data_IF_116216979530
#
_entry.id   IF_116216979530
#
_cell.length_a   1.000
_cell.length_b   1.000
_cell.length_c   1.000
_cell.angle_alpha   90.00
_cell.angle_beta   90.00
_cell.angle_gamma   90.00
#
_symmetry.space_group_name_H-M   'P 1'
#
loop_
_entity.id
_entity.type
_entity.pdbx_description
1 polymer ?
#
# COMPACT_ATOMS: atom_id res chain seq x y z
N UNK A 1 -19.14 -9.33 -3.38
CA UNK A 1 -20.57 -8.86 -2.37
C UNK A 1 -20.94 -7.77 -2.43
N UNK A 2 -21.92 -7.18 -2.54
CA UNK A 2 -22.49 -6.06 -2.92
C UNK A 2 -22.03 -5.35 -2.09
N UNK A 3 -22.00 -5.11 -0.69
CA UNK A 3 -20.90 -4.19 0.32
C UNK A 3 -19.40 -4.26 -0.16
N UNK A 4 -19.30 -4.71 -0.99
CA UNK A 4 -17.54 -4.46 -1.33
C UNK A 4 -17.43 -3.98 -2.52
N UNK A 5 -18.29 -4.02 -3.25
CA UNK A 5 -18.27 -3.22 -4.64
C UNK A 5 -17.54 -1.89 -4.42
N UNK A 6 -17.86 -1.18 -3.91
CA UNK A 6 -17.62 0.38 -3.34
C UNK A 6 -15.92 -0.10 -3.04
N UNK A 7 -15.41 -1.29 -2.40
CA UNK A 7 -14.00 -0.54 -2.39
C UNK A 7 -13.35 -1.66 -3.33
N UNK A 8 -13.83 -1.79 -4.54
CA UNK A 8 -12.64 -1.77 -5.60
C UNK A 8 -12.79 -0.71 -6.38
N UNK A 9 -11.87 0.19 -6.72
CA UNK A 9 -11.12 1.17 -7.70
C UNK A 9 -11.86 1.02 -8.89
N UNK A 10 -11.35 -0.18 -9.55
CA UNK A 10 -11.88 -0.43 -11.21
C UNK A 10 -12.74 -1.74 -10.51
N UNK A 11 -13.94 -1.46 -11.32
CA UNK A 11 -15.00 -3.04 -10.88
C UNK A 11 -14.67 -3.97 -11.66
N UNK A 12 -13.87 -3.89 -12.63
CA UNK A 12 -13.96 -5.26 -13.81
C UNK A 12 -12.51 -5.87 -13.28
N UNK A 13 -11.37 -5.12 -11.94
CA UNK A 13 -10.06 -5.35 -11.89
C UNK A 13 -10.57 -6.10 -10.32
N UNK A 14 -10.59 -7.20 -9.44
CA UNK A 14 -11.09 -7.70 -8.66
C UNK A 14 -10.09 -8.87 -8.17
N UNK A 15 -9.73 -9.04 -7.01
CA UNK A 15 -8.97 -10.33 -6.56
C UNK A 15 -9.76 -11.28 -6.70
N UNK A 16 -8.83 -12.45 -7.16
CA UNK A 16 -9.61 -13.46 -6.79
C UNK A 16 -9.76 -14.24 -5.73
N UNK A 17 -10.83 -15.15 -5.37
CA UNK A 17 -10.48 -15.57 -3.90
C UNK A 17 -10.01 -16.68 -3.53
N UNK A 18 -9.35 -17.26 -4.50
CA UNK A 18 -8.41 -18.46 -4.44
C UNK A 18 -6.85 -17.21 -3.44
N UNK A 19 -6.58 -16.08 -3.95
CA UNK A 19 -5.02 -15.65 -3.63
C UNK A 19 -5.44 -14.08 -3.36
N UNK A 20 -6.86 -13.10 -2.85
CA UNK A 20 -6.61 -13.00 -1.83
C UNK A 20 -6.54 -12.53 -1.02
N UNK A 21 -6.18 -11.75 -0.43
CA UNK A 21 -5.56 -10.99 1.47
C UNK A 21 -7.15 -10.90 1.98
N UNK A 22 -7.09 -11.46 3.00
CA UNK A 22 -8.06 -11.66 3.77
C UNK A 22 -7.96 -10.41 5.21
N UNK A 23 -8.04 -10.10 5.81
CA UNK A 23 -8.90 -9.51 6.99
C UNK A 23 -9.41 -9.71 7.96
N UNK A 24 -8.61 -9.70 9.31
CA UNK A 24 -9.74 -10.28 10.55
C UNK A 24 -11.06 -9.48 10.19
N UNK A 25 -12.39 -10.32 10.23
CA UNK A 25 -13.53 -9.80 10.41
C UNK A 25 -13.47 -8.89 11.79
N UNK A 26 -14.18 -7.64 11.47
CA UNK A 26 -14.65 -6.79 12.90
C UNK A 26 -16.36 -7.25 13.20
N UNK A 27 -16.42 -7.86 13.92
CA UNK A 27 -17.75 -7.83 14.34
C UNK A 27 -18.93 -6.78 14.55
N UNK A 28 -19.67 -7.27 13.78
CA UNK A 28 -21.03 -6.49 12.68
C UNK A 28 -20.66 -5.85 11.78
N UNK A 29 -19.62 -5.80 11.35
CA UNK A 29 -19.34 -5.28 9.95
C UNK A 29 -19.29 -6.47 8.81
N UNK A 30 -20.00 -6.49 8.04
CA UNK A 30 -20.25 -7.09 6.91
C UNK A 30 -19.32 -6.78 5.66
N UNK A 31 -18.59 -7.50 5.13
CA UNK A 31 -17.26 -6.89 4.66
C UNK A 31 -15.94 -6.29 4.97
N UNK A 32 -15.79 -6.03 6.56
CA UNK A 32 -14.90 -6.02 6.98
C UNK A 32 -13.38 -7.10 6.59
N UNK A 33 -13.44 -8.72 6.39
CA UNK A 33 -12.83 -9.18 5.70
C UNK A 33 -11.65 -8.63 4.20
N UNK A 34 -13.02 -8.01 4.09
CA UNK A 34 -11.87 -7.63 2.00
C UNK A 34 -11.39 -6.64 2.19
N UNK A 35 -10.22 -6.38 1.50
CA UNK A 35 -9.56 -5.77 0.68
C UNK A 35 -9.27 -5.94 -0.92
N UNK A 36 -9.27 -4.95 -1.54
CA UNK A 36 -8.88 -5.50 -2.99
C UNK A 36 -7.36 -5.93 -2.91
N UNK A 37 -6.95 -6.81 -2.84
CA UNK A 37 -5.38 -7.24 -2.75
C UNK A 37 -5.61 -8.53 -2.64
N UNK A 38 -3.96 -9.30 -3.62
CA UNK A 38 -3.73 -10.70 -3.93
C UNK A 38 -2.09 -10.95 -3.19
N UNK A 39 -2.25 -12.21 -2.90
CA UNK A 39 -1.16 -13.00 -2.59
C UNK A 39 -0.60 -13.18 -4.05
N UNK A 40 1.12 -12.80 -3.97
CA UNK A 40 1.83 -13.13 -5.77
C UNK A 40 3.05 -14.01 -4.82
N UNK A 41 2.91 -14.86 -5.85
CA UNK A 41 4.41 -15.90 -4.79
C UNK A 41 5.75 -14.88 -5.77
N UNK A 42 7.02 -15.19 -5.43
CA UNK A 42 8.17 -14.52 -5.90
C UNK A 42 8.72 -16.02 -6.16
N UNK A 43 9.98 -15.60 -6.09
CA UNK A 43 11.10 -16.59 -6.82
C UNK A 43 11.35 -17.65 -5.77
N UNK A 44 10.79 -19.01 -5.67
CA UNK A 44 11.03 -19.79 -4.55
C UNK A 44 10.58 -19.51 -3.43
N UNK A 45 9.87 -18.50 -2.98
CA UNK A 45 8.86 -17.95 -2.11
C UNK A 45 7.13 -17.92 -2.13
N UNK A 46 5.89 -18.52 -1.65
CA UNK A 46 4.97 -18.65 -1.93
C UNK A 46 4.30 -17.16 -1.16
N UNK A 47 3.51 -16.19 -1.56
CA UNK A 47 2.96 -15.02 -0.88
C UNK A 47 4.22 -13.96 -0.27
N UNK A 48 5.16 -14.09 -1.71
CA UNK A 48 6.06 -13.04 -1.11
C UNK A 48 5.69 -11.74 -0.92
N UNK A 49 4.75 -11.52 -2.19
CA UNK A 49 4.11 -9.61 -2.37
C UNK A 49 2.89 -9.89 -2.06
N UNK A 50 2.15 -8.98 -1.68
CA UNK A 50 1.03 -8.11 -1.71
C UNK A 50 1.13 -7.17 -2.98
N UNK A 51 -0.04 -7.60 -4.00
CA UNK A 51 -0.75 -6.34 -4.94
C UNK A 51 -1.79 -6.24 -4.66
N UNK A 52 -2.02 -4.65 -4.72
CA UNK A 52 -3.53 -4.01 -4.08
C UNK A 52 -3.31 -2.61 -4.94
N UNK A 53 -4.82 -2.53 -4.92
CA UNK A 53 -4.72 -0.91 -5.90
C UNK A 53 -4.42 0.27 -5.37
N UNK A 54 -4.07 0.94 -5.81
CA UNK A 54 -4.09 2.45 -5.13
C UNK A 54 -4.88 2.89 -3.81
N UNK A 55 -4.84 2.66 -3.05
CA UNK A 55 -5.79 3.67 -1.96
C UNK A 55 -6.68 4.25 -2.26
N UNK A 56 -8.20 4.08 -1.87
CA UNK A 56 -9.20 5.28 -2.10
C UNK A 56 -9.37 5.59 -0.49
N UNK A 57 -9.89 7.02 -0.42
CA UNK A 57 -10.09 7.68 1.07
C UNK A 57 -11.21 6.51 1.81
N UNK A 58 -11.86 5.72 1.41
CA UNK A 58 -12.69 5.04 2.18
C UNK A 58 -12.15 3.23 2.23
N UNK A 59 -10.90 3.40 2.17
CA UNK A 59 -10.23 2.17 2.18
C UNK A 59 -8.32 2.38 2.54
N UNK A 60 -8.27 3.55 2.88
CA UNK A 60 -7.16 3.21 3.80
C UNK A 60 -7.01 3.08 4.93
N UNK A 61 -8.05 2.65 5.77
CA UNK A 61 -8.14 2.42 7.20
C UNK A 61 -7.74 0.50 6.56
N UNK A 62 -8.38 -0.27 6.12
CA UNK A 62 -8.10 -1.72 5.59
C UNK A 62 -6.59 -1.30 4.90
N UNK A 63 -6.33 -0.89 4.27
CA UNK A 63 -5.17 -0.95 3.42
C UNK A 63 -3.92 -0.76 4.84
N UNK A 64 -3.92 0.19 5.74
CA UNK A 64 -3.19 0.38 7.00
C UNK A 64 -2.90 -1.07 8.25
N UNK A 65 -4.49 -1.82 7.96
CA UNK A 65 -4.69 -2.60 8.79
C UNK A 65 -4.26 -3.41 8.22
N UNK A 66 -4.49 -3.88 6.45
CA UNK A 66 -3.90 -5.20 6.09
C UNK A 66 -2.24 -5.44 5.82
N UNK A 67 -1.51 -3.96 6.14
CA UNK A 67 0.00 -3.92 6.60
C UNK A 67 0.34 -4.51 7.93
N UNK A 68 -0.07 -4.15 9.01
CA UNK A 68 -0.47 -4.35 10.22
C UNK A 68 -0.41 -6.05 10.36
N UNK A 69 -1.63 -6.24 10.10
CA UNK A 69 -2.24 -7.64 10.06
C UNK A 69 -1.24 -8.62 9.86
N UNK A 70 -0.51 -8.81 8.16
CA UNK A 70 0.31 -9.50 7.92
C UNK A 70 1.73 -8.91 7.61
N UNK A 71 2.46 -8.36 8.92
CA UNK A 71 3.69 -7.74 9.06
C UNK A 71 4.39 -7.59 7.78
N UNK A 72 3.58 -6.57 7.01
CA UNK A 72 4.40 -5.99 5.48
C UNK A 72 5.55 -4.98 6.95
N UNK A 73 6.93 -4.78 5.96
CA UNK A 73 7.70 -3.76 6.70
C UNK A 73 7.68 -2.67 5.38
N UNK A 74 7.52 -2.90 4.24
CA UNK A 74 7.60 -2.02 3.51
C UNK A 74 6.78 -2.09 2.28
N UNK A 75 6.43 -0.64 1.54
CA UNK A 75 5.54 -0.53 1.03
C UNK A 75 6.30 0.09 -0.42
N UNK A 76 5.78 -0.44 -1.47
CA UNK A 76 6.71 -0.15 -2.98
C UNK A 76 5.23 0.86 -3.44
N UNK A 77 5.18 1.99 -3.96
CA UNK A 77 3.99 2.52 -4.27
C UNK A 77 4.89 3.26 -6.51
N UNK A 78 3.83 2.50 -6.94
CA UNK A 78 4.82 2.30 -8.21
C UNK A 78 3.86 3.68 -8.94
N UNK A 79 3.30 4.16 -8.78
CA UNK A 79 1.91 5.36 -9.32
C UNK A 79 2.40 6.91 -8.25
N UNK A 80 2.29 7.73 -9.31
CA UNK A 80 1.84 9.27 -8.61
C UNK A 80 0.31 9.47 -7.98
N UNK A 81 -0.33 10.10 -7.66
CA UNK A 81 -1.48 10.08 -6.69
C UNK A 81 -2.29 10.73 -7.83
N UNK A 82 -1.70 11.56 -8.93
CA UNK A 82 -2.74 12.02 -10.04
C UNK A 82 -1.64 11.64 -11.46
N UNK A 83 -2.31 11.58 -12.13
CA UNK A 83 -1.14 11.29 -13.94
C UNK A 83 -2.48 12.05 -14.91
N UNK A 84 -1.98 12.84 -15.94
CA UNK A 84 -2.37 12.79 -16.78
C UNK A 84 -3.90 14.02 -16.37
N UNK A 85 -3.95 14.70 -14.99
CA UNK A 85 -4.82 15.31 -14.36
C UNK A 85 -6.02 14.57 -13.60
N UNK A 86 -5.64 13.05 -13.99
CA UNK A 86 -6.51 12.09 -13.11
C UNK A 86 -6.04 11.31 -11.87
N UNK A 87 -7.00 10.89 -10.96
CA UNK A 87 -6.54 10.73 -9.38
C UNK A 87 -6.09 9.08 -9.85
N UNK A 88 -5.36 8.79 -9.13
CA UNK A 88 -4.44 7.15 -9.58
C UNK A 88 -4.76 7.09 -8.44
N UNK A 89 -4.52 7.45 -6.88
CA UNK A 89 -4.20 7.25 -5.75
C UNK A 89 -4.84 8.19 -4.87
N UNK A 90 -5.09 8.04 -3.51
CA UNK A 90 -5.36 9.02 -2.87
C UNK A 90 -3.92 9.25 -1.60
N UNK A 91 -3.56 10.15 -1.17
CA UNK A 91 -2.24 10.14 -0.40
C UNK A 91 -2.75 9.78 1.02
N UNK A 92 -2.36 8.16 1.24
CA UNK A 92 -3.28 7.42 2.40
C UNK A 92 -2.23 7.13 3.47
N UNK A 93 -0.90 8.47 3.23
CA UNK A 93 0.06 8.38 4.70
C UNK A 93 0.16 9.86 5.11
N UNK A 94 0.18 10.21 6.63
CA UNK A 94 0.66 11.25 7.05
C UNK A 94 1.86 11.77 6.34
N UNK A 95 1.81 13.20 6.38
CA UNK A 95 2.71 14.20 5.72
C UNK A 95 3.25 14.89 7.02
N UNK A 96 2.64 15.92 7.95
CA UNK A 96 3.33 15.99 8.96
C UNK A 96 3.11 16.30 10.35
N UNK A 97 1.83 15.63 11.01
CA UNK A 97 1.50 14.91 11.98
C UNK A 97 0.63 13.68 11.87
N UNK A 98 1.18 12.85 12.96
CA UNK A 98 0.51 11.43 12.97
C UNK A 98 -0.79 11.38 12.65
N UNK A 99 -1.12 9.68 12.04
CA UNK A 99 -2.79 9.77 11.44
C UNK A 99 -3.35 9.13 12.64
N UNK A 100 -4.56 8.72 13.00
CA UNK A 100 -5.31 7.14 13.55
C UNK A 100 -6.06 6.81 12.19
N UNK A 101 -5.54 5.22 12.33
CA UNK A 101 -6.58 4.38 11.33
C UNK A 101 -6.94 3.01 12.11
N UNK A 102 -8.04 3.25 12.65
CA UNK A 102 -8.54 2.47 13.85
C UNK A 102 -8.15 2.17 15.34
N UNK A 103 -7.27 1.33 15.11
CA UNK A 103 -6.39 0.84 16.13
C UNK A 103 -4.77 1.04 16.41
N UNK A 104 -4.85 1.39 14.78
CA UNK A 104 -3.49 2.14 14.02
C UNK A 104 -2.92 3.24 14.49
N UNK A 105 -2.04 4.00 15.15
CA UNK A 105 -1.59 5.37 14.78
C UNK A 105 -0.21 5.35 14.04
N UNK A 106 -0.27 6.04 12.85
CA UNK A 106 1.12 6.06 11.92
C UNK A 106 1.08 7.25 12.04
N UNK A 107 2.79 7.40 12.16
CA UNK A 107 3.62 8.86 12.65
C UNK A 107 4.85 8.57 11.34
N UNK A 108 4.84 10.37 10.93
CA UNK A 108 5.90 10.32 10.03
C UNK A 108 7.41 10.23 10.95
N UNK A 109 8.44 9.96 10.28
CA UNK A 109 9.53 9.58 11.18
C UNK A 109 10.62 10.17 9.91
N UNK A 110 10.64 9.91 8.73
CA UNK A 110 11.64 11.09 7.86
C UNK A 110 10.98 10.63 6.27
N UNK A 111 11.64 12.01 5.86
CA UNK A 111 11.24 11.46 4.05
C UNK A 111 12.71 12.10 3.28
N UNK A 112 12.66 11.17 2.28
CA UNK A 112 14.10 11.40 1.72
C UNK A 112 13.49 11.55 -0.32
N UNK A 113 13.87 12.75 -0.26
CA UNK A 113 13.88 13.04 -1.89
C UNK A 113 14.72 12.80 -2.93
N UNK A 114 14.50 11.59 -3.47
CA UNK A 114 15.72 11.13 -4.13
C UNK A 114 15.38 11.39 -5.60
N UNK A 115 16.16 11.64 -6.87
CA UNK A 115 15.85 12.14 -8.32
C UNK A 115 14.64 11.61 -8.85
N UNK A 116 14.66 9.55 -8.91
CA UNK A 116 14.09 9.21 -8.87
C UNK A 116 12.93 8.42 -8.51
N UNK A 117 12.88 8.41 -7.13
CA UNK A 117 11.86 7.99 -5.99
C UNK A 117 11.75 8.82 -4.43
N UNK A 118 10.38 8.52 -4.19
CA UNK A 118 10.33 9.17 -2.18
C UNK A 118 10.97 8.28 -1.78
N UNK A 119 11.70 8.24 -0.50
CA UNK A 119 11.49 7.35 0.97
C UNK A 119 10.93 7.92 1.89
N UNK A 120 9.62 7.48 2.72
CA UNK A 120 9.21 7.92 3.38
C UNK A 120 9.33 6.63 4.66
N UNK A 121 9.40 7.49 5.86
CA UNK A 121 9.72 6.18 7.04
C UNK A 121 8.48 6.27 7.66
N UNK A 122 7.99 5.38 8.38
CA UNK A 122 6.91 5.07 9.09
C UNK A 122 6.89 4.88 10.24
N UNK A 123 6.52 5.58 11.50
CA UNK A 123 6.36 4.55 12.99
C UNK A 123 4.78 3.99 13.20
N UNK A 124 4.40 2.87 13.33
CA UNK A 124 3.09 1.89 13.20
C UNK A 124 3.04 1.73 14.69
N UNK A 125 1.77 2.14 15.83
CA UNK A 125 1.71 1.94 17.20
C UNK A 125 0.36 1.39 16.86
N UNK A 126 0.00 0.10 17.52
CA UNK A 126 -1.06 -0.70 17.77
C UNK A 126 -1.35 -0.05 18.93
N UNK A 127 -2.54 0.58 18.94
CA UNK A 127 -2.97 1.70 20.85
C UNK A 127 -3.20 0.59 21.54
N UNK A 128 -4.28 -1.08 21.29
CA UNK A 128 -4.62 -2.01 22.06
C UNK A 128 -3.44 -2.88 22.06
N UNK A 129 -2.32 -3.01 21.61
CA UNK A 129 -1.20 -4.05 22.30
C UNK A 129 -0.05 -3.01 22.87
N UNK A 130 0.31 -1.65 22.54
CA UNK A 130 1.32 -0.99 22.58
C UNK A 130 2.36 -1.70 21.72
N UNK A 131 2.42 -2.56 20.39
CA UNK A 131 3.36 -3.04 20.06
C UNK A 131 3.40 -1.57 18.54
N UNK A 132 4.99 -1.51 18.51
CA UNK A 132 5.27 -0.38 17.36
C UNK A 132 6.05 -1.09 16.48
N UNK A 133 6.28 -0.96 15.16
CA UNK A 133 6.88 -1.20 14.12
C UNK A 133 7.13 0.06 13.10
N UNK A 134 8.54 0.09 12.84
CA UNK A 134 8.78 0.50 11.41
C UNK A 134 8.37 -0.05 10.42
N UNK A 135 8.33 0.82 9.59
CA UNK A 135 7.42 0.85 7.83
C UNK A 135 8.15 1.63 6.51
N UNK A 136 9.17 1.45 5.84
CA UNK A 136 9.41 2.15 5.00
C UNK A 136 8.46 1.98 3.41
N UNK A 137 8.48 3.42 3.10
CA UNK A 137 7.51 3.52 1.70
C UNK A 137 8.33 3.98 0.63
N UNK A 138 8.42 3.47 -0.69
CA UNK A 138 8.82 3.66 -1.44
C UNK A 138 7.61 4.37 -2.28
N UNK A 139 8.29 5.03 -3.00
CA UNK A 139 7.56 5.94 -3.78
C UNK A 139 8.10 5.95 -5.58
N UNK A 140 8.23 5.20 -6.65
CA UNK A 140 8.75 5.56 -7.93
C UNK A 140 7.76 6.49 -8.63
N UNK A 141 8.66 7.52 -8.69
CA UNK A 141 8.19 9.08 -8.92
C UNK A 141 8.69 9.29 -10.63
N UNK A 142 9.92 8.33 -11.15
CA UNK A 142 10.01 8.85 -12.75
C UNK A 142 9.20 7.71 -13.71
N UNK A 143 8.43 6.80 -13.88
CA UNK A 143 7.18 6.53 -14.54
C UNK A 143 6.89 7.64 -15.39
N UNK A 144 6.61 7.07 -16.59
CA UNK A 144 6.01 8.55 -17.64
C UNK A 144 4.88 8.21 -17.45
N UNK A 145 3.87 9.29 -17.35
CA UNK A 145 2.76 9.56 -17.85
C UNK A 145 1.92 8.28 -18.88
N UNK A 146 2.93 8.16 -20.05
CA UNK A 146 2.28 7.65 -21.29
C UNK A 146 3.86 6.53 -21.29
N UNK A 147 3.20 5.11 -21.80
CA UNK A 147 4.13 4.61 -22.04
C UNK A 147 5.32 3.73 -21.25
N UNK A 148 6.12 3.04 -21.34
CA UNK A 148 7.38 2.60 -20.56
C UNK A 148 8.71 3.39 -20.63
N UNK A 149 9.33 3.42 -19.51
CA UNK A 149 10.48 4.43 -19.51
C UNK A 149 11.26 3.42 -20.62
N UNK A 150 12.11 4.99 -21.16
CA UNK A 150 13.68 4.52 -22.51
C UNK A 150 14.40 3.68 -22.24
N UNK A 151 14.87 3.38 -20.72
CA UNK A 151 15.82 2.77 -19.76
C UNK A 151 15.13 1.78 -18.72
N UNK A 152 15.75 0.66 -18.38
CA UNK A 152 15.30 -0.36 -17.36
C UNK A 152 16.43 0.42 -15.79
N UNK A 153 17.43 1.08 -16.11
CA UNK A 153 18.41 1.18 -15.48
C UNK A 153 18.14 1.34 -14.13
N UNK A 154 17.12 2.68 -14.30
CA UNK A 154 16.55 3.68 -12.86
C UNK A 154 16.10 2.95 -12.04
N UNK A 155 15.15 2.11 -12.94
CA UNK A 155 14.05 1.43 -12.24
C UNK A 155 14.73 -0.12 -11.63
N UNK A 156 15.54 -1.01 -12.26
CA UNK A 156 16.56 -1.36 -11.68
C UNK A 156 17.19 -1.15 -10.31
N UNK A 157 18.11 0.22 -10.76
CA UNK A 157 18.55 0.44 -9.64
C UNK A 157 17.45 0.70 -7.98
N UNK A 158 16.04 1.43 -8.18
CA UNK A 158 15.12 1.46 -7.52
C UNK A 158 14.82 -0.05 -7.06
N UNK A 159 15.09 -1.12 -7.62
CA UNK A 159 14.82 -2.15 -7.08
C UNK A 159 15.57 -2.63 -5.94
N UNK A 160 16.95 -2.74 -6.36
CA UNK A 160 18.48 -2.64 -5.83
C UNK A 160 17.69 -1.90 -4.57
N UNK A 161 17.46 -0.47 -4.01
CA UNK A 161 17.11 0.26 -2.93
C UNK A 161 16.23 -0.24 -2.00
N UNK A 162 15.14 -0.94 -2.39
CA UNK A 162 14.05 -1.82 -1.56
C UNK A 162 14.50 -3.09 -0.91
N UNK A 163 14.96 -3.86 -1.80
CA UNK A 163 15.89 -5.07 -1.32
C UNK A 163 16.50 -5.17 -0.29
N UNK A 164 17.15 -3.85 0.35
CA UNK A 164 18.29 -3.35 1.10
C UNK A 164 17.07 -3.10 2.44
#
# INVERSE_FOLDING_TARGET
>A
LPVNRPKNRLVNMVPYDSSRVVLRSIPGEDGSDFINASWIDGYRQRGAYIATQGPMPHTVGDFWRMIWEHHSSIIVMLIRTVEVGREKCCEYWPAEMGARFGCLVVEPVAEYNMPQYVLREFRITDTQSGHTRTLRHFQYIDWPDRGTPKSAELFIDFIHQVDF
#
